data_IF_272699411423
#
_entry.id   IF_272699411423
#
_cell.length_a   1.000
_cell.length_b   1.000
_cell.length_c   1.000
_cell.angle_alpha   90.00
_cell.angle_beta   90.00
_cell.angle_gamma   90.00
#
_symmetry.space_group_name_H-M   'P 1'
#
loop_
_entity.id
_entity.type
_entity.pdbx_description
1 polymer ?
#
# COMPACT_ATOMS: atom_id res chain seq x y z
N UNK A 1 -19.11 -18.68 -15.83
CA UNK A 1 -18.22 -17.47 -14.92
C UNK A 1 -19.07 -17.62 -14.02
N UNK A 2 -19.01 -18.26 -12.56
CA UNK A 2 -19.50 -17.97 -11.93
C UNK A 2 -19.40 -16.62 -11.18
N UNK A 3 -20.91 -15.93 -10.52
CA UNK A 3 -20.89 -14.35 -10.40
C UNK A 3 -20.18 -13.90 -9.27
N UNK A 4 -20.32 -14.90 -8.30
CA UNK A 4 -19.16 -15.05 -7.00
C UNK A 4 -17.94 -14.67 -7.37
N UNK A 5 -17.14 -15.58 -8.48
CA UNK A 5 -15.83 -15.19 -8.50
C UNK A 5 -15.48 -13.69 -9.05
N UNK A 6 -16.58 -13.47 -9.84
CA UNK A 6 -16.56 -12.14 -10.81
C UNK A 6 -15.89 -11.00 -9.22
N UNK A 7 -17.22 -11.19 -8.28
CA UNK A 7 -17.17 -10.17 -7.17
C UNK A 7 -15.93 -10.24 -6.39
N UNK A 8 -15.20 -11.48 -6.02
CA UNK A 8 -14.19 -11.34 -5.35
C UNK A 8 -12.92 -11.13 -5.69
N UNK A 9 -12.64 -11.21 -7.38
CA UNK A 9 -11.63 -10.29 -8.05
C UNK A 9 -11.41 -9.19 -8.05
N UNK A 10 -13.12 -8.65 -8.43
CA UNK A 10 -13.19 -6.91 -8.38
C UNK A 10 -13.03 -6.54 -6.75
N UNK A 11 -13.04 -7.06 -6.13
CA UNK A 11 -12.54 -7.16 -4.53
C UNK A 11 -11.07 -6.64 -4.20
N UNK A 12 -10.94 -7.97 -5.06
CA UNK A 12 -9.48 -8.42 -4.64
C UNK A 12 -8.52 -7.03 -5.15
N UNK A 13 -8.77 -6.82 -6.64
CA UNK A 13 -8.56 -5.59 -7.82
C UNK A 13 -8.38 -4.29 -6.70
N UNK A 14 -9.62 -3.97 -6.37
CA UNK A 14 -9.65 -3.06 -5.41
C UNK A 14 -8.60 -3.00 -4.34
N UNK A 15 -8.56 -3.54 -3.20
CA UNK A 15 -7.45 -3.60 -2.81
C UNK A 15 -5.91 -3.71 -3.09
N UNK A 16 -5.85 -4.33 -4.28
CA UNK A 16 -4.36 -4.11 -4.49
C UNK A 16 -4.18 -3.26 -4.99
N UNK A 17 -5.27 -2.03 -6.07
CA UNK A 17 -5.14 -0.99 -6.31
C UNK A 17 -4.95 -0.07 -5.26
N UNK A 18 -5.98 0.07 -4.13
CA UNK A 18 -5.44 0.66 -3.24
C UNK A 18 -4.65 0.66 -2.15
N UNK A 19 -4.03 -0.60 -2.43
CA UNK A 19 -2.98 -0.56 -1.31
C UNK A 19 -1.04 -0.02 -2.30
N UNK A 20 -1.45 -0.83 -3.40
CA UNK A 20 -0.37 -0.07 -4.66
C UNK A 20 -0.56 1.37 -4.58
N UNK A 21 -1.44 2.62 -4.69
CA UNK A 21 -1.37 3.98 -4.48
C UNK A 21 -1.12 4.05 -3.30
N UNK A 22 -1.15 3.06 -1.87
CA UNK A 22 -0.67 3.91 -0.62
C UNK A 22 0.91 3.19 -0.64
N UNK A 23 1.57 2.65 -1.14
CA UNK A 23 2.81 2.29 -1.40
C UNK A 23 3.40 3.02 -2.21
N UNK A 24 3.12 3.59 -3.53
CA UNK A 24 3.53 4.16 -4.50
C UNK A 24 3.34 5.68 -3.98
N UNK A 25 2.08 6.35 -3.46
CA UNK A 25 2.24 7.19 -2.74
C UNK A 25 2.93 7.72 -1.15
N UNK A 26 3.46 6.30 -0.56
CA UNK A 26 4.66 6.32 0.50
C UNK A 26 5.70 7.18 0.04
N UNK A 27 6.00 6.43 -1.32
CA UNK A 27 7.80 6.51 -1.80
C UNK A 27 7.52 7.58 -2.09
N UNK A 28 6.65 8.30 -2.88
CA UNK A 28 6.57 9.79 -3.18
C UNK A 28 6.82 10.83 -2.33
N UNK A 29 6.02 10.78 -1.14
CA UNK A 29 5.70 11.07 -0.14
C UNK A 29 7.00 11.32 1.06
N UNK A 30 8.00 10.18 1.02
CA UNK A 30 9.44 9.75 1.40
C UNK A 30 10.52 10.77 0.61
N UNK A 31 10.01 10.70 -0.87
CA UNK A 31 11.33 11.50 -1.65
C UNK A 31 11.00 13.13 -1.91
N UNK A 32 9.88 13.49 -1.62
CA UNK A 32 9.28 14.75 -0.87
C UNK A 32 9.93 15.34 0.16
N UNK A 33 9.91 14.74 1.26
CA UNK A 33 10.62 14.60 2.43
C UNK A 33 11.59 15.00 2.75
N UNK A 34 12.76 13.96 1.44
CA UNK A 34 13.98 14.20 1.50
C UNK A 34 14.57 15.73 0.78
N UNK A 35 13.40 15.96 -0.34
CA UNK A 35 13.95 17.55 -0.84
C UNK A 35 13.53 18.87 0.10
N UNK A 36 12.30 18.43 1.10
CA UNK A 36 11.99 19.09 1.90
C UNK A 36 13.19 19.84 2.99
N UNK A 37 13.74 18.72 3.41
CA UNK A 37 14.89 18.69 4.29
C UNK A 37 16.30 19.47 3.64
N UNK A 38 16.75 19.16 2.41
CA UNK A 38 17.55 19.51 1.59
C UNK A 38 17.28 20.85 1.30
N UNK A 39 15.76 21.45 1.03
CA UNK A 39 15.45 23.15 1.04
C UNK A 39 15.52 23.44 2.49
N UNK A 40 15.79 23.12 3.72
CA UNK A 40 15.69 23.51 4.99
C UNK A 40 14.44 23.47 5.62
N UNK A 41 13.73 23.09 5.34
CA UNK A 41 11.80 22.50 6.04
C UNK A 41 12.27 21.89 6.72
N UNK A 42 12.78 21.80 8.17
CA UNK A 42 12.84 20.21 8.83
C UNK A 42 11.50 20.16 9.49
N UNK A 43 10.33 20.77 9.38
CA UNK A 43 9.24 20.66 10.10
C UNK A 43 8.35 20.00 8.98
N UNK A 44 8.34 20.52 7.48
CA UNK A 44 7.37 19.66 6.68
C UNK A 44 8.56 18.79 6.45
N UNK A 45 9.38 18.34 6.37
CA UNK A 45 10.22 17.03 6.21
C UNK A 45 9.79 15.82 7.08
N UNK A 46 9.59 16.32 8.40
CA UNK A 46 9.20 15.29 9.75
C UNK A 46 7.76 14.65 9.29
N UNK A 47 6.53 15.96 9.02
CA UNK A 47 5.71 15.50 8.95
C UNK A 47 4.87 14.35 7.30
N UNK A 48 6.06 14.89 6.56
CA UNK A 48 5.51 13.95 5.21
C UNK A 48 6.23 12.31 5.98
N UNK A 49 7.81 12.74 6.31
CA UNK A 49 8.27 11.48 6.66
C UNK A 49 7.51 10.66 7.53
N UNK A 50 6.42 11.12 8.88
CA UNK A 50 5.97 10.59 9.02
C UNK A 50 4.37 9.83 8.64
N UNK A 51 3.74 10.45 7.47
CA UNK A 51 2.53 10.65 6.49
C UNK A 51 3.43 9.38 5.42
N UNK A 52 4.53 9.30 4.95
CA UNK A 52 4.91 7.95 4.26
C UNK A 52 4.74 7.05 5.07
N UNK A 53 5.45 7.03 5.84
CA UNK A 53 5.96 5.53 6.94
C UNK A 53 4.02 5.12 7.60
N UNK A 54 3.41 5.91 7.77
CA UNK A 54 1.87 5.49 7.70
C UNK A 54 1.05 4.71 6.49
N UNK A 55 1.00 5.32 5.15
CA UNK A 55 0.71 4.95 3.98
C UNK A 55 1.99 3.71 3.80
N UNK A 56 2.85 3.60 4.12
CA UNK A 56 3.52 2.27 3.74
C UNK A 56 3.50 1.35 4.53
N UNK A 57 3.33 1.36 6.05
CA UNK A 57 2.89 0.50 6.82
C UNK A 57 1.05 0.31 6.69
N UNK A 58 0.40 1.41 6.47
CA UNK A 58 -0.89 0.65 5.78
C UNK A 58 -1.14 0.25 4.43
N UNK A 59 -0.02 0.09 3.71
CA UNK A 59 0.03 -0.98 2.02
C UNK A 59 0.31 -1.89 2.66
N UNK A 60 1.81 -1.86 3.52
CA UNK A 60 1.92 -3.36 3.79
C UNK A 60 1.34 -4.15 4.98
N UNK A 61 0.46 -3.62 5.60
CA UNK A 61 -0.52 -4.16 6.59
C UNK A 61 -1.82 -4.38 5.90
N UNK A 62 -2.27 -3.71 4.60
CA UNK A 62 -3.51 -3.85 3.78
C UNK A 62 -2.34 -4.93 2.96
N UNK A 63 -2.00 -5.15 2.19
CA UNK A 63 -1.56 -6.20 0.92
C UNK A 63 -0.90 -7.83 2.06
N UNK A 64 0.05 -7.62 3.08
CA UNK A 64 1.14 -8.69 2.93
C UNK A 64 0.35 -9.53 3.92
N UNK A 65 -0.62 -9.49 4.92
CA UNK A 65 -0.47 -10.77 5.81
C UNK A 65 -2.38 -11.36 5.56
N UNK A 66 -3.22 -10.30 5.20
CA UNK A 66 -4.53 -10.76 4.77
C UNK A 66 -5.35 -11.70 4.19
N UNK A 67 -5.03 -11.31 2.78
CA UNK A 67 -5.85 -12.25 1.62
C UNK A 67 -5.06 -12.65 1.16
N UNK A 68 -3.70 -11.94 0.12
CA UNK A 68 -2.99 -12.32 -0.87
C UNK A 68 -2.26 -13.76 -0.65
N UNK A 69 -1.67 -13.93 0.58
CA UNK A 69 -1.05 -15.06 1.20
C UNK A 69 -2.13 -16.51 1.22
N UNK A 70 -3.08 -16.15 1.95
CA UNK A 70 -3.82 -17.09 1.80
C UNK A 70 -4.99 -17.68 0.68
N UNK A 71 -4.74 -16.68 -0.23
CA UNK A 71 -5.43 -16.91 -1.23
C UNK A 71 -4.80 -17.87 -2.20
N UNK A 72 -3.06 -16.99 -2.63
CA UNK A 72 -1.93 -18.16 -2.51
C UNK A 72 -2.02 -19.32 -1.98
N UNK A 73 -1.75 -19.59 -0.98
CA UNK A 73 -2.17 -20.81 -0.23
C UNK A 73 -3.08 -21.91 -0.93
N UNK A 74 -3.98 -21.21 -0.56
CA UNK A 74 -5.07 -22.17 -1.18
C UNK A 74 -5.27 -22.57 -2.58
N UNK A 75 -4.73 -22.08 -3.47
CA UNK A 75 -4.34 -21.96 -4.56
C UNK A 75 -3.44 -23.29 -4.98
N UNK A 76 -2.40 -22.83 -4.19
CA UNK A 76 -1.52 -24.33 -4.40
C UNK A 76 -1.79 -25.18 -3.64
N UNK A 77 -2.67 -25.49 -2.54
CA UNK A 77 -2.88 -26.74 -2.05
C UNK A 77 -4.06 -27.45 -2.98
N UNK A 78 -4.46 -26.89 -3.84
CA UNK A 78 -5.47 -27.34 -4.42
C UNK A 78 -5.62 -27.63 -5.98
#
# INVERSE_FOLDING_TARGET
MNAELAVELISLALYTIGAGVLTVGGVAVEYASFQHMGAGDATVALWLAALGCVMLYAGVYGLGYQKSLVTLANLVRN
#
